data_IF_027871376976
#
_entry.id   IF_027871376976
#
_cell.length_a   1.000
_cell.length_b   1.000
_cell.length_c   1.000
_cell.angle_alpha   90.00
_cell.angle_beta   90.00
_cell.angle_gamma   90.00
#
_symmetry.space_group_name_H-M   'P 1'
#
loop_
_entity.id
_entity.type
_entity.pdbx_description
1 polymer ?
#
# COMPACT_ATOMS: atom_id res chain seq x y z
N UNK A 1 11.62 16.39 2.89
CA UNK A 1 10.32 15.80 3.48
C UNK A 1 9.95 14.27 2.72
N UNK A 2 10.53 13.21 2.85
CA UNK A 2 10.33 12.49 1.35
C UNK A 2 8.71 11.77 2.19
N UNK A 3 7.45 11.92 1.87
CA UNK A 3 6.27 11.89 2.25
C UNK A 3 5.94 10.34 2.09
N UNK A 4 5.05 9.39 2.52
CA UNK A 4 4.49 8.28 2.44
C UNK A 4 3.99 8.46 1.02
N UNK A 5 5.33 7.52 -0.11
CA UNK A 5 4.60 8.00 -1.32
C UNK A 5 3.56 6.78 -1.64
N UNK A 6 2.72 5.65 -0.83
CA UNK A 6 1.39 4.96 -1.46
C UNK A 6 0.59 5.69 -0.63
N UNK A 7 0.41 6.62 0.25
CA UNK A 7 -0.69 7.58 0.15
C UNK A 7 -1.58 8.08 -0.81
N UNK A 8 0.03 8.52 -2.07
CA UNK A 8 -0.99 9.27 -2.83
C UNK A 8 -0.86 8.34 -4.16
N UNK A 9 -1.07 7.45 -4.42
CA UNK A 9 -0.68 6.06 -5.12
C UNK A 9 -1.85 5.61 -5.08
N UNK A 10 -2.70 5.04 -3.57
CA UNK A 10 -3.82 4.47 -3.69
C UNK A 10 -4.98 5.24 -3.51
N UNK A 11 -4.95 7.10 -3.21
CA UNK A 11 -5.42 7.94 -3.65
C UNK A 11 -5.89 8.20 -4.58
N UNK A 12 -5.07 8.47 -5.21
CA UNK A 12 -4.91 8.85 -6.94
C UNK A 12 -5.44 7.79 -7.64
N UNK A 13 -5.66 6.32 -7.63
CA UNK A 13 -5.96 5.13 -8.40
C UNK A 13 -7.64 5.49 -7.61
N UNK A 14 -7.82 5.54 -6.74
CA UNK A 14 -9.37 5.69 -6.31
C UNK A 14 -9.45 6.64 -7.04
N UNK A 15 -9.40 7.83 -7.04
CA UNK A 15 -9.87 8.53 -8.17
C UNK A 15 -9.89 8.19 -9.47
N UNK A 16 -9.06 7.60 -9.83
CA UNK A 16 -9.21 7.49 -11.42
C UNK A 16 -10.65 5.98 -11.81
N UNK A 17 -10.46 5.68 -10.84
CA UNK A 17 -11.13 4.70 -11.16
C UNK A 17 -12.27 5.18 -10.62
N UNK A 18 -13.11 5.67 -9.78
CA UNK A 18 -14.11 6.16 -9.59
C UNK A 18 -14.62 7.14 -10.91
N UNK A 19 -13.50 8.22 -11.77
CA UNK A 19 -13.80 9.16 -12.50
C UNK A 19 -14.17 8.05 -14.07
N UNK A 20 -13.18 6.79 -13.71
CA UNK A 20 -13.56 5.97 -15.14
C UNK A 20 -15.28 5.49 -14.94
N UNK A 21 -15.83 5.11 -13.71
CA UNK A 21 -16.71 4.62 -13.55
C UNK A 21 -18.09 5.72 -14.14
N UNK A 22 -18.01 6.82 -13.49
CA UNK A 22 -18.77 7.85 -14.16
C UNK A 22 -18.90 8.25 -15.17
N UNK A 23 -17.42 8.37 -16.33
CA UNK A 23 -17.35 8.54 -17.33
C UNK A 23 -18.20 7.62 -18.58
N UNK A 24 -17.69 6.08 -17.80
CA UNK A 24 -18.69 4.95 -18.48
C UNK A 24 -20.01 5.27 -18.09
N UNK A 25 -20.69 6.03 -17.39
CA UNK A 25 -22.13 5.67 -17.16
C UNK A 25 -22.64 6.70 -17.85
N UNK A 26 -21.93 8.23 -18.11
CA UNK A 26 -22.11 9.24 -18.97
C UNK A 26 -21.93 8.98 -20.56
N UNK A 27 -21.27 7.83 -20.70
CA UNK A 27 -21.12 7.76 -22.59
C UNK A 27 -20.05 8.51 -22.65
N UNK A 28 -18.70 8.88 -21.83
CA UNK A 28 -18.36 10.16 -22.07
C UNK A 28 -17.07 9.90 -22.15
N UNK A 29 -15.94 10.96 -22.73
CA UNK A 29 -14.84 10.92 -23.15
C UNK A 29 -14.08 12.36 -22.49
N UNK A 30 -13.16 12.70 -22.04
CA UNK A 30 -12.34 14.00 -21.48
C UNK A 30 -11.26 14.19 -22.58
N UNK A 31 -11.62 15.09 -23.33
CA UNK A 31 -10.55 15.99 -24.30
C UNK A 31 -9.64 16.85 -23.41
N UNK A 32 -8.34 16.86 -23.46
CA UNK A 32 -7.67 17.76 -22.80
C UNK A 32 -6.31 17.89 -23.76
N UNK A 33 -6.34 18.99 -23.92
CA UNK A 33 -5.07 19.73 -24.79
C UNK A 33 -4.40 18.61 -25.87
N UNK A 34 -5.62 18.73 -26.79
CA UNK A 34 -5.69 17.54 -27.84
C UNK A 34 -5.94 15.65 -27.69
N UNK A 35 -5.75 15.73 -26.25
CA UNK A 35 -5.34 13.85 -25.86
C UNK A 35 -6.75 13.75 -25.49
N UNK A 36 -7.34 12.04 -26.00
CA UNK A 36 -8.08 12.03 -25.47
C UNK A 36 -8.46 10.91 -24.55
N UNK A 37 -8.71 10.80 -23.45
CA UNK A 37 -8.72 10.28 -22.20
C UNK A 37 -10.31 9.81 -21.56
N UNK A 38 -10.00 7.86 -22.50
CA UNK A 38 -11.06 7.30 -22.30
C UNK A 38 -11.27 6.53 -20.46
N UNK A 39 -12.44 5.45 -20.51
CA UNK A 39 -12.20 5.34 -19.32
C UNK A 39 -11.27 4.07 -19.08
N UNK A 40 -11.20 3.57 -19.95
CA UNK A 40 -10.24 2.82 -20.23
C UNK A 40 -8.51 2.92 -19.68
N UNK A 41 -8.30 4.19 -20.46
CA UNK A 41 -6.89 4.41 -20.30
C UNK A 41 -7.28 4.55 -18.65
N UNK A 42 -7.95 5.19 -18.17
CA UNK A 42 -7.66 5.75 -16.59
C UNK A 42 -7.72 4.52 -15.80
N UNK A 43 -8.58 3.41 -16.44
CA UNK A 43 -8.54 2.19 -15.47
C UNK A 43 -7.03 1.51 -15.74
N UNK A 44 -6.54 1.47 -16.62
CA UNK A 44 -5.45 0.64 -16.81
C UNK A 44 -4.17 1.81 -16.02
N UNK A 45 -4.43 2.95 -16.13
CA UNK A 45 -3.23 3.58 -15.20
C UNK A 45 -3.72 2.97 -13.60
N UNK A 46 -4.42 3.18 -13.22
CA UNK A 46 -5.11 2.76 -11.40
C UNK A 46 -4.61 1.34 -11.37
N UNK A 47 -4.70 0.51 -12.38
CA UNK A 47 -4.47 -0.67 -12.35
C UNK A 47 -2.92 -1.01 -12.30
N UNK A 48 -1.90 -0.27 -13.49
CA UNK A 48 -0.75 -0.11 -13.38
C UNK A 48 -0.25 -0.05 -11.67
N UNK A 49 -0.73 0.99 -11.11
CA UNK A 49 -0.41 1.66 -10.01
C UNK A 49 -0.53 0.27 -8.70
N UNK A 50 -1.61 -0.47 -8.76
CA UNK A 50 -2.03 -1.20 -8.27
C UNK A 50 -1.34 -3.08 -8.22
N UNK A 51 -0.87 -2.88 -9.52
CA UNK A 51 0.40 -3.47 -9.74
C UNK A 51 0.96 -3.68 -8.86
N UNK A 52 1.74 -2.50 -9.07
CA UNK A 52 2.88 -2.11 -8.94
C UNK A 52 3.28 -2.13 -7.31
N UNK A 53 1.97 -2.01 -6.32
CA UNK A 53 2.09 -1.81 -5.15
C UNK A 53 2.19 -3.59 -4.54
N UNK A 54 1.40 -4.14 -5.60
CA UNK A 54 0.74 -5.98 -5.12
C UNK A 54 2.26 -6.14 -5.37
N UNK A 55 3.57 -5.95 -6.15
CA UNK A 55 4.64 -6.69 -6.30
C UNK A 55 5.26 -6.11 -7.64
N UNK A 56 4.79 -6.02 -8.71
CA UNK A 56 4.69 -5.75 -10.13
C UNK A 56 5.79 -4.68 -10.10
N UNK A 57 6.84 -4.20 -9.96
CA UNK A 57 7.85 -3.48 -9.50
C UNK A 57 9.21 -4.14 -9.56
N UNK A 58 10.38 -3.69 -9.42
CA UNK A 58 11.82 -3.99 -9.82
C UNK A 58 12.46 -4.75 -8.78
N UNK A 59 11.86 -4.50 -7.30
CA UNK A 59 12.13 -5.47 -6.10
C UNK A 59 11.57 -6.74 -6.06
N UNK A 60 10.49 -6.85 -6.88
CA UNK A 60 9.42 -8.55 -6.61
C UNK A 60 9.14 -8.87 -5.78
N UNK A 61 8.26 -7.76 -5.34
CA UNK A 61 8.19 -7.31 -3.54
C UNK A 61 6.60 -6.52 -3.69
N UNK A 62 5.56 -7.31 -2.81
CA UNK A 62 4.71 -6.19 -2.42
C UNK A 62 5.03 -5.54 -1.16
N UNK A 63 4.32 -4.47 -1.45
CA UNK A 63 4.56 -3.43 -0.67
C UNK A 63 3.00 -3.34 0.52
N UNK A 64 1.98 -4.33 0.34
CA UNK A 64 1.09 -4.89 0.98
C UNK A 64 1.62 -6.45 2.31
N UNK A 65 1.91 -6.02 3.41
CA UNK A 65 1.82 -6.89 4.22
C UNK A 65 1.02 -8.56 4.13
N UNK A 66 1.64 -9.44 4.08
CA UNK A 66 1.00 -10.65 4.32
C UNK A 66 0.51 -11.47 2.54
N UNK A 67 0.86 -9.92 1.67
CA UNK A 67 0.62 -10.75 0.25
C UNK A 67 1.48 -10.62 -0.60
N UNK A 68 1.56 -12.02 -1.82
CA UNK A 68 2.57 -11.93 -2.68
C UNK A 68 3.37 -13.01 -1.47
N UNK A 69 4.79 -13.43 -2.64
CA UNK A 69 5.50 -14.04 -2.10
C UNK A 69 7.23 -13.52 -1.55
N UNK A 70 6.86 -11.76 -1.70
CA UNK A 70 8.07 -11.25 -0.68
C UNK A 70 6.69 -9.76 -0.37
N UNK A 71 7.40 -9.91 0.94
CA UNK A 71 6.76 -8.17 1.19
C UNK A 71 7.07 -8.01 2.77
N UNK A 72 7.21 -6.65 2.95
CA UNK A 72 7.82 -5.80 4.40
C UNK A 72 7.54 -6.97 5.49
N UNK A 73 8.71 -7.13 6.32
CA UNK A 73 8.44 -8.15 7.69
C UNK A 73 8.81 -7.06 8.89
N UNK A 74 9.27 -5.87 8.33
CA UNK A 74 9.82 -5.01 9.40
C UNK A 74 9.39 -3.49 9.44
N UNK A 75 8.10 -3.69 9.58
CA UNK A 75 6.99 -2.52 9.49
C UNK A 75 7.23 -1.49 10.65
N UNK A 76 7.04 -0.29 10.68
CA UNK A 76 6.75 0.68 11.90
C UNK A 76 5.73 0.32 12.43
N UNK A 77 5.48 -0.63 12.86
CA UNK A 77 3.91 -0.89 13.76
C UNK A 77 4.36 -1.55 15.17
N UNK A 78 3.97 -1.01 16.30
CA UNK A 78 4.09 -1.18 17.65
C UNK A 78 3.40 -2.85 17.90
N UNK A 79 2.18 -2.64 17.67
CA UNK A 79 1.53 -3.99 17.53
C UNK A 79 1.88 -5.37 16.64
N UNK A 80 2.67 -4.81 15.68
CA UNK A 80 3.47 -5.72 14.61
C UNK A 80 4.75 -6.44 15.60
N UNK A 81 5.43 -5.41 16.01
CA UNK A 81 6.49 -5.52 16.74
C UNK A 81 6.83 -6.03 17.63
N UNK A 82 5.98 -5.71 18.57
CA UNK A 82 6.12 -6.32 20.37
C UNK A 82 5.44 -7.40 20.03
N UNK A 83 6.13 -8.51 20.94
CA UNK A 83 5.18 -10.19 21.13
C UNK A 83 3.49 -9.53 20.92
N UNK A 84 2.60 -10.37 21.38
CA UNK A 84 1.56 -10.29 21.60
C UNK A 84 1.06 -10.56 23.30
N UNK A 85 0.41 -10.38 23.83
CA UNK A 85 -0.27 -10.88 25.64
C UNK A 85 -0.15 -12.10 25.70
N UNK A 86 -0.75 -12.42 24.61
CA UNK A 86 -0.54 -14.22 24.45
C UNK A 86 0.93 -14.54 24.90
N UNK A 87 1.41 -14.30 24.32
CA UNK A 87 2.93 -14.48 24.51
C UNK A 87 3.66 -13.50 25.28
N UNK A 88 3.97 -12.52 25.41
CA UNK A 88 4.32 -11.97 26.58
C UNK A 88 2.83 -11.30 27.83
N UNK A 89 2.46 -12.16 28.95
CA UNK A 89 1.41 -11.57 29.19
C UNK A 89 1.85 -10.29 30.14
N UNK A 90 2.88 -9.94 30.46
CA UNK A 90 3.35 -9.38 31.37
C UNK A 90 3.83 -7.41 30.90
N UNK A 91 3.76 -6.66 31.65
CA UNK A 91 3.00 -5.28 31.24
C UNK A 91 4.88 -5.17 30.42
N UNK A 92 4.95 -4.50 29.04
CA UNK A 92 5.97 -3.68 28.51
C UNK A 92 6.14 -2.55 29.11
N UNK A 93 7.42 -1.81 29.92
CA UNK A 93 7.93 -0.93 29.83
C UNK A 93 7.92 -0.01 28.99
N UNK A 94 7.21 1.72 28.64
CA UNK A 94 7.42 2.52 27.70
C UNK A 94 9.10 2.36 27.39
N UNK A 95 10.35 2.24 27.72
CA UNK A 95 11.59 2.14 27.05
C UNK A 95 11.82 0.89 26.28
N UNK A 96 11.55 -0.36 27.49
CA UNK A 96 11.90 -1.89 26.68
C UNK A 96 11.61 -2.25 25.09
N UNK A 97 10.57 -1.31 24.79
CA UNK A 97 9.86 -1.32 23.18
C UNK A 97 11.14 -1.18 22.25
N UNK A 98 11.95 -0.34 22.70
CA UNK A 98 12.85 0.52 21.67
C UNK A 98 14.07 -0.50 20.87
N UNK A 99 14.47 -1.25 21.98
CA UNK A 99 15.10 -2.51 21.86
C UNK A 99 14.23 -3.49 20.17
N UNK A 100 13.57 -3.29 20.20
CA UNK A 100 12.70 -4.17 19.23
C UNK A 100 12.77 -2.68 17.93
N UNK A 101 12.63 -1.78 18.15
CA UNK A 101 13.23 -1.08 16.68
C UNK A 101 14.30 -1.25 16.52
N UNK A 102 15.27 -1.61 16.84
CA UNK A 102 16.51 -1.69 15.84
C UNK A 102 16.93 -2.89 15.53
N UNK A 103 16.33 -4.07 16.02
CA UNK A 103 16.23 -5.38 15.61
C UNK A 103 16.30 -5.84 14.89
N UNK A 104 17.00 -7.40 14.40
CA UNK A 104 16.64 -7.14 12.38
C UNK A 104 15.90 -8.26 12.47
N UNK A 105 15.03 -8.90 13.84
CA UNK A 105 14.13 -9.73 13.27
C UNK A 105 13.09 -9.41 12.82
N UNK A 106 12.60 -10.12 11.56
CA UNK A 106 11.22 -9.82 11.46
C UNK A 106 9.92 -9.82 12.73
N UNK A 107 8.96 -8.96 12.60
CA UNK A 107 7.50 -8.61 13.73
C UNK A 107 7.45 -9.78 13.96
N UNK A 108 6.86 -10.14 15.49
CA UNK A 108 6.41 -11.40 15.49
C UNK A 108 4.88 -11.62 14.81
N UNK A 109 4.03 -10.47 14.97
CA UNK A 109 2.70 -10.26 14.85
C UNK A 109 2.86 -9.48 13.16
N UNK A 110 2.43 -10.34 12.04
CA UNK A 110 2.34 -10.16 10.64
C UNK A 110 0.80 -9.15 10.57
N UNK A 111 1.12 -8.10 10.17
CA UNK A 111 -0.34 -7.45 9.89
C UNK A 111 -0.84 -7.53 8.23
N UNK A 112 -1.71 -8.33 8.47
CA UNK A 112 -1.89 -8.67 7.22
C UNK A 112 -3.03 -7.53 6.52
N UNK A 113 -2.46 -7.24 5.27
CA UNK A 113 -3.53 -6.31 4.31
C UNK A 113 -2.87 -4.73 4.90
N UNK A 114 -1.76 -4.31 5.77
CA UNK A 114 -1.00 -3.08 6.12
C UNK A 114 -0.37 -3.19 4.79
N UNK A 115 -0.63 -1.37 4.24
CA UNK A 115 0.43 -1.26 2.95
C UNK A 115 1.32 -0.70 3.84
N UNK A 116 2.39 -0.25 3.60
CA UNK A 116 3.65 0.80 3.84
C UNK A 116 3.51 1.84 3.37
N UNK A 117 4.36 3.11 3.78
CA UNK A 117 4.81 4.07 2.86
C UNK A 117 5.19 3.84 1.60
N UNK A 118 5.70 2.83 0.80
CA UNK A 118 6.54 1.83 -0.07
C UNK A 118 7.86 2.26 0.01
N UNK A 119 8.44 2.14 -1.20
CA UNK A 119 9.94 2.44 -1.96
C UNK A 119 10.39 4.25 -2.21
N UNK A 120 11.33 4.72 -2.16
CA UNK A 120 11.55 5.79 -2.43
C UNK A 120 11.88 5.87 -4.11
N UNK A 121 12.04 7.08 -4.50
CA UNK A 121 12.20 7.45 -5.63
C UNK A 121 12.82 6.38 -7.06
N UNK A 122 13.98 5.68 -6.43
CA UNK A 122 14.27 5.12 -6.98
C UNK A 122 14.62 3.77 -7.18
N UNK A 123 13.11 3.16 -6.15
CA UNK A 123 12.66 1.96 -5.97
C UNK A 123 13.23 1.01 -5.26
N UNK A 124 14.02 1.74 -4.30
CA UNK A 124 14.41 0.92 -2.86
C UNK A 124 13.40 0.90 -1.28
N UNK A 125 13.54 -0.29 -1.26
CA UNK A 125 12.97 -0.23 0.29
C UNK A 125 13.62 -1.17 0.60
N UNK A 126 14.18 -0.26 2.10
CA UNK A 126 15.29 -1.09 2.99
C UNK A 126 14.51 -2.15 3.87
N UNK A 127 12.85 -2.62 4.22
CA UNK A 127 12.45 -3.09 5.20
C UNK A 127 13.06 -2.98 6.74
N UNK A 128 12.65 -1.77 7.34
CA UNK A 128 13.49 -1.59 8.57
C UNK A 128 12.59 -0.33 9.15
N UNK A 129 12.20 -1.22 10.20
CA UNK A 129 11.03 0.10 11.63
C UNK A 129 11.61 1.46 11.48
N UNK A 130 13.29 1.40 11.52
CA UNK A 130 13.04 2.97 11.89
C UNK A 130 13.08 3.67 10.98
N UNK A 131 13.04 3.45 9.55
CA UNK A 131 12.71 3.79 8.31
C UNK A 131 11.21 4.39 8.51
N UNK A 132 10.25 5.29 9.07
CA UNK A 132 9.35 5.62 9.18
C UNK A 132 8.40 6.40 7.76
N UNK A 133 9.31 6.57 7.26
CA UNK A 133 8.68 7.05 6.06
C UNK A 133 8.42 6.19 4.99
N UNK A 134 9.20 5.14 4.83
CA UNK A 134 9.15 3.89 3.61
C UNK A 134 8.23 3.39 4.33
N UNK A 135 8.14 2.54 5.71
CA UNK A 135 8.09 1.62 6.69
C UNK A 135 6.32 1.70 7.34
N UNK A 136 6.22 2.95 7.65
CA UNK A 136 5.23 3.08 8.58
C UNK A 136 3.71 2.93 7.79
N UNK A 137 3.19 1.77 7.90
CA UNK A 137 1.37 1.54 7.31
C UNK A 137 0.36 2.74 8.30
N UNK A 138 -0.47 3.09 7.25
CA UNK A 138 -1.61 4.14 8.19
C UNK A 138 -3.22 3.73 7.30
N UNK A 139 -3.72 4.14 8.22
CA UNK A 139 -5.74 3.91 7.58
C UNK A 139 -5.81 4.30 6.29
N UNK A 140 -5.19 5.76 5.99
CA UNK A 140 -5.73 6.67 5.00
C UNK A 140 -4.72 6.08 3.47
N UNK A 141 -3.28 5.45 3.73
CA UNK A 141 -2.79 4.56 2.69
C UNK A 141 -4.28 3.24 2.13
N UNK A 142 -4.38 2.56 3.09
CA UNK A 142 -5.51 1.33 2.81
C UNK A 142 -7.07 1.91 2.25
N UNK A 143 -7.78 2.64 2.99
CA UNK A 143 -8.97 3.38 3.05
C UNK A 143 -9.17 3.27 1.26
N UNK A 144 -8.18 4.39 0.47
CA UNK A 144 -9.00 4.59 -0.45
C UNK A 144 -8.28 3.34 -1.01
N UNK A 145 -7.37 2.20 -1.17
CA UNK A 145 -6.80 1.14 -1.66
C UNK A 145 -8.10 0.41 -1.88
N UNK A 146 -8.68 -0.22 -0.81
CA UNK A 146 -9.88 -1.04 -0.41
C UNK A 146 -11.21 -0.83 -1.78
N UNK A 147 -11.27 0.70 -1.75
CA UNK A 147 -12.44 1.03 -2.93
C UNK A 147 -11.83 0.64 -4.77
N UNK A 148 -10.19 0.57 -4.51
CA UNK A 148 -10.02 0.58 -5.61
C UNK A 148 -9.71 -0.96 -6.06
N UNK A 149 -9.61 -1.82 -4.86
CA UNK A 149 -9.23 -2.96 -5.28
C UNK A 149 -10.68 -3.69 -5.45
N UNK A 150 -11.80 -3.25 -5.17
CA UNK A 150 -13.08 -3.72 -5.47
C UNK A 150 -13.18 -3.37 -6.68
N UNK A 151 -13.61 -2.41 -7.02
CA UNK A 151 -13.58 -2.05 -8.38
C UNK A 151 -12.80 -2.46 -9.86
N UNK A 152 -11.92 -3.01 -9.27
CA UNK A 152 -11.09 -3.78 -9.91
C UNK A 152 -11.36 -5.50 -10.21
N UNK A 153 -11.87 -5.86 -9.08
CA UNK A 153 -12.29 -7.00 -8.92
C UNK A 153 -13.57 -7.39 -9.35
N UNK A 154 -14.18 -6.03 -9.34
CA UNK A 154 -15.84 -6.60 -9.49
C UNK A 154 -15.68 -6.41 -11.54
N UNK A 155 -15.02 -5.48 -12.29
CA UNK A 155 -14.86 -5.43 -13.85
C UNK A 155 -13.82 -6.56 -13.96
N UNK A 156 -13.24 -7.38 -13.80
CA UNK A 156 -12.61 -8.98 -13.79
C UNK A 156 -13.61 -9.88 -14.07
N UNK A 157 -15.16 -9.43 -13.89
CA UNK A 157 -15.94 -10.56 -13.41
C UNK A 157 -17.07 -10.25 -14.74
N UNK A 158 -16.69 -9.01 -15.38
CA UNK A 158 -17.89 -8.96 -16.42
C UNK A 158 -16.93 -8.36 -17.81
N UNK A 159 -15.97 -9.21 -17.95
CA UNK A 159 -15.69 -9.26 -19.28
C UNK A 159 -16.09 -10.98 -20.40
#
# INVERSE_FOLDING_TARGET
>A
MDDSNMQYVTSTSFLLVTYAKYLTSARMVVKCGGVVITPKRLRNVAKKQVDYLLGDNPQKMSYMVGYGAKYPQRIHHRGSSLPSVANHPAKIQCRDGFSVMSSQAPNPNVLVGAVVGGPDEHDRFPDQRSDYEQSEPATYINAPLVGTLTYLAHSFGQL
#
